data_IF_802220337622
#
_entry.id   IF_802220337622
#
_cell.length_a   1.000
_cell.length_b   1.000
_cell.length_c   1.000
_cell.angle_alpha   90.00
_cell.angle_beta   90.00
_cell.angle_gamma   90.00
#
_symmetry.space_group_name_H-M   'P 1'
#
loop_
_entity.id
_entity.type
_entity.pdbx_description
1 polymer ?
#
# COMPACT_ATOMS: atom_id res chain seq x y z
N UNK A 1 -8.15 15.83 -21.88
CA UNK A 1 -6.48 16.08 -22.93
C UNK A 1 -5.48 15.32 -22.32
N UNK A 2 -4.18 15.17 -21.41
CA UNK A 2 -3.15 14.31 -21.14
C UNK A 2 -3.78 13.04 -21.03
N UNK A 3 -5.10 12.46 -20.52
CA UNK A 3 -5.15 11.13 -20.86
C UNK A 3 -5.36 10.40 -22.32
N UNK A 4 -6.43 11.52 -22.82
CA UNK A 4 -6.73 10.82 -24.35
C UNK A 4 -4.68 11.16 -25.23
N UNK A 5 -4.02 12.33 -25.17
CA UNK A 5 -2.52 11.94 -25.82
C UNK A 5 -1.79 10.94 -25.34
N UNK A 6 -2.25 10.33 -24.86
CA UNK A 6 -1.74 8.96 -24.45
C UNK A 6 -2.32 7.96 -25.29
N UNK A 7 -3.21 8.38 -26.03
CA UNK A 7 -3.67 7.06 -27.41
C UNK A 7 -3.11 7.43 -28.21
N UNK A 8 -3.27 6.91 -29.28
CA UNK A 8 -2.18 7.08 -30.88
C UNK A 8 -2.25 7.97 -31.19
N UNK A 9 -4.01 7.51 -31.61
CA UNK A 9 -5.13 8.08 -32.50
C UNK A 9 -5.12 9.79 -32.21
N UNK A 10 -5.21 9.93 -31.06
CA UNK A 10 -4.82 11.60 -30.61
C UNK A 10 -3.44 11.59 -30.14
N UNK A 11 -2.28 11.45 -30.39
CA UNK A 11 -1.20 12.02 -29.48
C UNK A 11 -1.02 13.07 -30.35
N UNK A 12 -1.42 12.88 -31.73
CA UNK A 12 -1.50 14.72 -32.80
C UNK A 12 -2.26 15.27 -32.11
N UNK A 13 -3.23 15.42 -30.65
CA UNK A 13 -3.76 16.19 -30.34
C UNK A 13 -3.64 17.48 -31.08
N UNK A 14 -5.16 17.84 -32.30
CA UNK A 14 -4.62 19.03 -33.07
C UNK A 14 -4.73 20.25 -32.53
N UNK A 15 -4.97 21.72 -32.42
CA UNK A 15 -4.55 23.06 -31.92
C UNK A 15 -5.96 23.23 -31.03
N UNK A 16 -7.04 22.55 -30.92
CA UNK A 16 -7.81 22.54 -29.96
C UNK A 16 -7.62 21.67 -28.42
N UNK A 17 -6.33 21.12 -28.29
CA UNK A 17 -5.85 20.23 -27.54
C UNK A 17 -4.76 21.19 -26.57
N UNK A 18 -4.27 21.69 -27.74
CA UNK A 18 -3.46 23.10 -27.03
C UNK A 18 -3.97 24.30 -26.70
N UNK A 19 -5.01 24.48 -27.11
CA UNK A 19 -5.61 25.63 -26.75
C UNK A 19 -6.66 25.36 -25.80
N UNK A 20 -6.91 24.35 -25.48
CA UNK A 20 -7.79 23.80 -24.05
C UNK A 20 -6.69 23.60 -22.95
N UNK A 21 -5.71 23.30 -22.68
CA UNK A 21 -4.62 23.31 -21.93
C UNK A 21 -4.35 24.77 -21.75
N UNK A 22 -3.93 26.15 -22.73
CA UNK A 22 -3.97 27.16 -22.39
C UNK A 22 -5.05 27.64 -21.47
N UNK A 23 -5.85 27.57 -21.85
CA UNK A 23 -7.52 28.08 -20.94
C UNK A 23 -7.53 27.29 -19.83
N UNK A 24 -7.26 26.14 -19.75
CA UNK A 24 -7.15 25.63 -18.64
C UNK A 24 -6.40 26.10 -18.04
N UNK A 25 -4.99 26.23 -17.90
CA UNK A 25 -3.56 27.11 -17.26
C UNK A 25 -4.41 28.30 -17.16
N UNK A 26 -4.63 29.30 -18.22
CA UNK A 26 -5.53 31.02 -17.80
C UNK A 26 -6.24 30.49 -16.91
N UNK A 27 -7.33 29.96 -16.68
CA UNK A 27 -8.25 29.59 -15.48
C UNK A 27 -7.51 29.06 -14.36
N UNK A 28 -6.93 28.41 -14.52
CA UNK A 28 -6.40 27.97 -12.93
C UNK A 28 -5.55 29.34 -11.85
N UNK A 29 -4.58 29.68 -13.02
CA UNK A 29 -4.65 30.93 -12.89
C UNK A 29 -4.88 32.05 -12.01
N UNK A 30 -5.74 32.24 -12.87
CA UNK A 30 -6.67 33.29 -12.67
C UNK A 30 -7.46 33.05 -11.04
N UNK A 31 -7.86 31.65 -10.76
CA UNK A 31 -8.08 31.20 -9.79
C UNK A 31 -7.05 31.61 -9.03
N UNK A 32 -6.24 31.14 -8.82
CA UNK A 32 -4.46 30.98 -7.44
C UNK A 32 -3.82 32.37 -7.54
N UNK A 33 -4.45 33.56 -8.58
CA UNK A 33 -4.18 34.58 -7.68
C UNK A 33 -5.69 35.35 -7.73
N UNK A 34 -6.63 35.08 -7.43
CA UNK A 34 -7.62 35.89 -6.94
C UNK A 34 -7.48 35.30 -5.78
N UNK A 35 -7.23 34.07 -5.09
CA UNK A 35 -6.95 33.09 -4.06
C UNK A 35 -6.03 34.13 -3.34
N UNK A 36 -4.43 34.08 -3.59
CA UNK A 36 -2.93 34.91 -3.42
C UNK A 36 -4.28 36.15 -2.56
N UNK A 37 -4.67 37.30 -3.87
CA UNK A 37 -5.19 38.33 -3.23
C UNK A 37 -5.92 38.69 -2.70
N UNK A 38 -6.65 37.58 -1.98
CA UNK A 38 -7.85 37.22 -0.93
C UNK A 38 -7.27 36.56 0.87
N UNK A 39 -5.81 36.40 0.48
CA UNK A 39 -5.01 35.97 1.83
C UNK A 39 -4.77 37.19 2.74
N UNK A 40 -4.70 36.94 3.87
CA UNK A 40 -3.72 37.89 4.58
C UNK A 40 -2.21 38.03 4.80
N UNK A 41 -1.65 37.03 3.82
CA UNK A 41 -0.19 37.08 3.86
C UNK A 41 0.05 36.08 2.82
N UNK A 42 1.16 36.31 2.63
CA UNK A 42 2.38 35.26 1.50
C UNK A 42 2.50 34.12 2.13
N UNK A 43 2.93 34.00 3.39
CA UNK A 43 3.15 33.12 4.18
C UNK A 43 1.92 32.38 4.64
N UNK A 44 1.00 33.04 5.13
CA UNK A 44 -0.13 31.85 5.62
C UNK A 44 -0.98 31.32 4.22
N UNK A 45 -0.95 31.91 2.72
CA UNK A 45 -0.79 31.15 1.61
C UNK A 45 -0.05 30.22 1.34
N UNK A 46 1.40 30.06 1.55
CA UNK A 46 2.26 29.09 1.08
C UNK A 46 2.11 27.61 2.72
N UNK A 47 1.63 28.11 3.44
CA UNK A 47 1.71 26.95 4.61
C UNK A 47 0.28 25.98 4.34
N UNK A 48 -0.79 26.58 3.05
CA UNK A 48 -2.06 25.72 2.97
C UNK A 48 -1.63 24.68 1.72
N UNK A 49 -1.62 23.57 2.10
CA UNK A 49 -1.25 22.69 1.16
C UNK A 49 -1.57 22.31 0.02
N UNK A 50 -3.07 23.19 0.14
CA UNK A 50 -3.97 23.23 -1.10
C UNK A 50 -3.48 23.85 -2.40
N UNK A 51 -2.96 24.95 -1.59
CA UNK A 51 -2.43 26.12 -2.29
C UNK A 51 -1.23 25.90 -3.13
N UNK A 52 -0.15 25.36 -2.47
CA UNK A 52 0.86 24.47 -2.98
C UNK A 52 0.10 23.97 -3.94
N UNK A 53 -0.42 22.85 -4.14
CA UNK A 53 -0.95 21.43 -5.18
C UNK A 53 -1.63 22.53 -6.21
N UNK A 54 -2.12 23.51 -5.92
CA UNK A 54 -2.75 24.49 -6.81
C UNK A 54 -1.45 25.55 -7.77
N UNK A 55 -0.02 25.77 -7.59
CA UNK A 55 0.70 26.09 -7.81
C UNK A 55 1.38 25.36 -8.37
N UNK A 56 1.75 24.15 -7.99
CA UNK A 56 2.91 23.16 -8.91
C UNK A 56 2.13 22.55 -10.35
N UNK A 57 0.63 22.42 -9.76
CA UNK A 57 -0.85 22.16 -11.24
C UNK A 57 -0.45 22.94 -12.35
N UNK A 58 -0.39 23.89 -11.96
CA UNK A 58 -0.43 25.73 -12.89
C UNK A 58 1.30 25.36 -13.94
N UNK A 59 2.17 24.89 -12.85
CA UNK A 59 3.54 25.02 -13.66
C UNK A 59 3.81 24.25 -14.99
N UNK A 60 3.20 23.21 -15.28
CA UNK A 60 3.32 22.70 -16.74
C UNK A 60 3.29 23.60 -17.90
N UNK A 61 1.69 24.09 -17.55
CA UNK A 61 1.29 24.95 -18.69
C UNK A 61 2.36 26.19 -18.83
N UNK A 62 3.01 27.14 -18.00
CA UNK A 62 3.61 27.96 -18.31
C UNK A 62 5.28 27.53 -18.77
N UNK A 63 5.76 26.22 -18.20
CA UNK A 63 6.79 25.56 -18.99
C UNK A 63 6.75 25.41 -20.41
N UNK A 64 5.49 25.05 -20.74
CA UNK A 64 5.08 24.90 -22.49
C UNK A 64 5.50 26.01 -22.70
N UNK A 65 4.43 27.01 -22.40
CA UNK A 65 4.61 28.60 -23.05
C UNK A 65 6.17 29.18 -23.22
N UNK A 66 6.53 28.67 -22.17
CA UNK A 66 8.09 29.29 -22.29
C UNK A 66 8.96 28.53 -23.06
N UNK A 67 8.93 27.18 -23.37
CA UNK A 67 9.52 26.55 -24.67
C UNK A 67 9.24 27.36 -25.89
N UNK A 68 8.17 27.43 -25.91
CA UNK A 68 7.33 28.09 -27.12
C UNK A 68 7.86 29.34 -27.72
N UNK A 69 8.06 29.95 -26.50
CA UNK A 69 8.63 31.20 -26.68
C UNK A 69 10.48 31.48 -26.90
N UNK A 70 10.92 30.35 -26.82
CA UNK A 70 12.26 30.62 -26.82
C UNK A 70 12.66 28.97 -27.21
N UNK A 71 12.09 29.14 -29.05
CA UNK A 71 12.93 28.21 -29.66
C UNK A 71 14.29 27.94 -29.64
N UNK A 72 15.19 28.61 -29.69
CA UNK A 72 16.45 28.84 -29.50
C UNK A 72 17.19 28.10 -28.54
N UNK A 73 16.67 27.91 -27.29
CA UNK A 73 17.30 26.65 -26.25
C UNK A 73 16.81 24.94 -26.75
N UNK A 74 17.03 24.77 -27.70
CA UNK A 74 16.60 23.42 -27.97
C UNK A 74 17.60 22.19 -27.37
N UNK A 75 17.30 22.27 -26.12
CA UNK A 75 18.25 20.99 -25.27
C UNK A 75 17.92 20.06 -26.83
N UNK A 76 18.95 19.95 -26.59
CA UNK A 76 19.16 18.34 -28.08
C UNK A 76 19.50 17.19 -27.29
N UNK A 77 20.00 17.38 -25.70
CA UNK A 77 19.78 16.28 -24.95
C UNK A 77 18.43 15.93 -24.64
N UNK A 78 18.36 14.79 -24.18
CA UNK A 78 17.57 13.45 -24.57
C UNK A 78 17.53 13.74 -22.64
N UNK A 79 18.09 14.23 -22.20
CA UNK A 79 17.51 14.79 -20.82
C UNK A 79 16.40 15.81 -20.75
N UNK A 80 16.47 16.83 -21.60
CA UNK A 80 15.27 17.89 -21.69
C UNK A 80 13.96 16.92 -22.11
N UNK A 81 13.95 16.29 -23.02
CA UNK A 81 12.82 15.30 -23.41
C UNK A 81 12.17 14.34 -21.92
N UNK A 82 13.32 14.06 -21.47
CA UNK A 82 13.16 13.21 -19.99
C UNK A 82 12.19 14.29 -18.78
N UNK A 83 12.62 15.03 -19.12
CA UNK A 83 12.20 16.76 -18.16
C UNK A 83 11.15 16.93 -18.64
N UNK A 84 10.47 17.18 -19.83
CA UNK A 84 8.83 17.74 -20.25
C UNK A 84 8.61 16.65 -20.11
N UNK A 85 8.44 15.14 -20.63
CA UNK A 85 7.39 14.15 -20.20
C UNK A 85 7.25 14.02 -18.53
N UNK A 86 8.24 14.27 -17.94
CA UNK A 86 7.40 14.35 -16.18
C UNK A 86 7.21 15.59 -15.88
N UNK A 87 7.38 16.82 -16.31
CA UNK A 87 6.34 18.29 -16.66
C UNK A 87 5.05 17.45 -17.02
N UNK A 88 4.85 16.83 -17.62
CA UNK A 88 3.42 16.60 -18.62
C UNK A 88 2.71 15.65 -17.53
N UNK A 89 3.35 14.84 -16.59
CA UNK A 89 2.45 13.43 -16.13
C UNK A 89 2.22 14.49 -14.76
N UNK A 90 2.91 15.63 -14.13
CA UNK A 90 3.02 16.61 -12.92
C UNK A 90 1.10 17.32 -13.23
N UNK A 91 0.45 17.37 -14.71
CA UNK A 91 -0.54 17.91 -15.06
C UNK A 91 -1.70 16.61 -14.33
N UNK A 92 -1.20 15.84 -13.76
CA UNK A 92 -2.21 14.84 -13.26
C UNK A 92 -2.59 15.02 -12.14
N UNK A 93 -1.33 15.88 -11.35
CA UNK A 93 -1.51 16.67 -9.74
C UNK A 93 -2.99 17.64 -10.15
N UNK A 94 -3.45 18.34 -10.99
CA UNK A 94 -4.87 18.91 -11.33
C UNK A 94 -5.95 18.02 -10.74
N UNK A 95 -5.93 16.60 -10.80
CA UNK A 95 -7.15 15.66 -10.46
C UNK A 95 -7.10 15.98 -8.87
N UNK A 96 -5.80 16.59 -8.02
CA UNK A 96 -5.83 16.78 -6.64
C UNK A 96 -6.45 17.77 -6.42
N UNK A 97 -6.97 19.00 -7.33
CA UNK A 97 -7.78 19.75 -6.90
C UNK A 97 -9.44 19.39 -6.71
N UNK A 98 -9.57 18.55 -7.28
CA UNK A 98 -10.90 18.18 -6.86
C UNK A 98 -11.67 17.64 -5.45
N UNK A 99 -10.49 17.21 -5.13
CA UNK A 99 -10.77 17.00 -3.67
C UNK A 99 -11.06 18.01 -2.69
N UNK A 100 -10.45 19.50 -2.94
CA UNK A 100 -10.79 20.35 -2.09
C UNK A 100 -12.30 20.75 -2.61
N UNK A 101 -12.95 20.58 -3.67
CA UNK A 101 -14.22 20.42 -4.06
C UNK A 101 -15.52 19.39 -3.50
N UNK A 102 -14.91 18.60 -2.98
CA UNK A 102 -15.71 17.27 -2.30
C UNK A 102 -15.04 17.16 -1.18
N UNK A 103 -16.17 17.37 0.00
CA UNK A 103 -16.00 16.97 1.40
C UNK A 103 -15.04 15.49 1.64
N UNK A 104 -15.70 14.72 1.08
CA UNK A 104 -15.31 13.20 1.48
C UNK A 104 -13.74 13.23 0.71
N UNK A 105 -13.37 13.63 0.11
CA UNK A 105 -11.92 13.51 -0.87
C UNK A 105 -10.61 14.46 0.10
N UNK A 106 -11.29 15.65 0.32
CA UNK A 106 -10.94 16.62 1.57
C UNK A 106 -10.49 16.33 2.69
N UNK A 107 -11.62 15.73 3.33
CA UNK A 107 -10.89 14.40 4.12
C UNK A 107 -10.29 13.58 4.45
N UNK A 108 -10.57 12.69 3.38
CA UNK A 108 -9.62 11.55 3.09
C UNK A 108 -8.01 12.15 3.01
N UNK A 109 -7.66 13.41 2.76
CA UNK A 109 -6.46 13.70 1.97
C UNK A 109 -5.92 14.17 3.14
N UNK A 110 -6.68 15.10 3.99
CA UNK A 110 -6.12 15.24 5.87
C UNK A 110 -5.87 14.18 6.64
N UNK A 111 -7.02 13.20 6.20
CA UNK A 111 -6.59 12.03 7.56
C UNK A 111 -5.41 11.36 6.87
N UNK A 112 -5.02 11.08 5.78
CA UNK A 112 -3.99 10.38 5.19
C UNK A 112 -2.90 11.17 5.84
N UNK A 113 -2.38 12.88 5.49
CA UNK A 113 -1.44 13.50 5.67
C UNK A 113 -1.22 13.46 7.20
N UNK A 114 -2.18 13.32 7.88
CA UNK A 114 -2.13 12.83 9.89
C UNK A 114 -1.74 11.78 9.69
N UNK A 115 -2.08 10.69 9.51
CA UNK A 115 -1.78 9.13 9.28
C UNK A 115 -0.31 8.74 8.76
N UNK A 116 0.05 9.38 8.00
CA UNK A 116 1.35 9.16 6.94
C UNK A 116 2.56 8.74 7.69
N UNK A 117 3.32 9.41 9.11
CA UNK A 117 3.91 9.09 9.67
C UNK A 117 3.78 8.39 10.70
N UNK A 118 2.65 7.63 10.95
CA UNK A 118 2.23 7.11 12.61
C UNK A 118 2.09 5.73 11.69
N UNK A 119 0.37 5.15 11.41
CA UNK A 119 0.16 4.07 10.69
C UNK A 119 0.39 3.66 9.33
N UNK A 120 0.70 4.22 8.65
CA UNK A 120 0.74 3.78 6.92
C UNK A 120 2.47 3.61 7.31
N UNK A 121 3.29 4.33 7.63
CA UNK A 121 4.72 4.09 8.15
C UNK A 121 4.99 2.57 8.52
N UNK A 122 4.30 2.69 10.00
CA UNK A 122 4.22 1.19 10.18
C UNK A 122 3.63 -0.18 9.37
N UNK A 123 3.24 0.38 8.58
CA UNK A 123 1.99 -0.70 7.89
C UNK A 123 3.32 -1.37 6.47
N UNK A 124 3.62 0.29 6.04
CA UNK A 124 4.60 0.07 5.00
C UNK A 124 5.38 -0.97 5.07
N UNK A 125 6.52 -0.05 6.64
CA UNK A 125 7.47 -1.00 7.00
C UNK A 125 7.59 -2.26 7.58
N UNK A 126 6.69 -3.27 7.76
CA UNK A 126 5.96 -3.94 8.17
C UNK A 126 6.15 -4.98 6.44
N UNK A 127 5.15 -4.48 5.57
CA UNK A 127 5.46 -4.83 4.07
C UNK A 127 6.18 -5.12 2.90
N UNK A 128 7.35 -4.36 4.07
CA UNK A 128 8.57 -4.07 2.99
C UNK A 128 9.44 -4.82 3.55
N UNK A 129 9.33 -4.85 5.03
CA UNK A 129 10.65 -6.02 5.70
C UNK A 129 9.95 -7.21 5.05
N UNK A 130 8.14 -7.90 5.17
CA UNK A 130 7.66 -8.98 4.72
C UNK A 130 8.24 -9.38 3.36
N UNK A 131 8.27 -8.10 2.24
CA UNK A 131 9.10 -8.24 0.99
C UNK A 131 10.84 -8.32 0.73
N UNK A 132 11.53 -8.20 1.66
CA UNK A 132 12.90 -8.21 1.24
C UNK A 132 13.03 -9.54 2.06
N UNK A 133 12.43 -10.46 2.92
CA UNK A 133 12.45 -11.41 3.60
C UNK A 133 12.46 -12.37 2.91
N UNK A 134 10.34 -11.97 1.60
CA UNK A 134 10.27 -13.29 1.20
C UNK A 134 11.46 -13.19 0.18
N UNK A 135 11.68 -12.64 -0.72
CA UNK A 135 12.07 -12.45 -1.70
C UNK A 135 13.34 -12.64 -1.71
N UNK A 136 14.70 -12.47 -0.72
CA UNK A 136 15.42 -13.17 0.00
C UNK A 136 15.27 -15.20 -0.38
N UNK A 137 14.58 -15.55 0.61
CA UNK A 137 14.35 -16.59 1.00
C UNK A 137 13.83 -16.97 -0.65
N UNK A 138 12.71 -16.86 -1.05
CA UNK A 138 12.95 -17.24 -3.05
C UNK A 138 13.98 -17.34 -3.77
N UNK A 139 14.91 -16.38 -3.31
CA UNK A 139 15.85 -16.15 -4.18
C UNK A 139 16.51 -17.56 -3.89
N UNK A 140 17.18 -17.90 -2.90
CA UNK A 140 17.85 -18.77 -2.05
C UNK A 140 17.09 -19.95 -2.72
N UNK A 141 15.77 -20.53 -2.30
CA UNK A 141 15.38 -21.77 -2.66
C UNK A 141 15.08 -22.02 -4.25
N UNK A 142 14.76 -21.09 -4.98
CA UNK A 142 14.56 -21.23 -6.27
C UNK A 142 16.03 -21.32 -6.99
N UNK A 143 17.18 -20.56 -6.42
CA UNK A 143 18.52 -19.98 -7.38
C UNK A 143 19.32 -21.23 -7.67
N UNK A 144 19.20 -22.19 -6.43
CA UNK A 144 20.35 -22.99 -5.95
C UNK A 144 20.48 -24.01 -7.30
N UNK A 145 19.12 -24.26 -7.81
CA UNK A 145 18.91 -25.67 -8.74
C UNK A 145 18.92 -25.27 -10.40
N UNK A 146 18.71 -23.93 -10.48
CA UNK A 146 18.41 -23.45 -11.97
C UNK A 146 19.67 -23.06 -12.35
N UNK A 147 20.81 -22.74 -11.43
CA UNK A 147 22.26 -22.83 -11.99
C UNK A 147 23.08 -23.80 -12.34
N UNK A 148 22.40 -25.18 -11.45
CA UNK A 148 22.62 -26.43 -11.61
C UNK A 148 22.62 -27.33 -12.90
N UNK A 149 20.86 -27.17 -12.76
CA UNK A 149 20.63 -28.15 -14.34
C UNK A 149 20.56 -27.00 -15.67
N UNK A 150 21.55 -25.86 -15.74
CA UNK A 150 21.51 -25.23 -17.09
C UNK A 150 20.22 -24.35 -17.42
N UNK A 151 18.75 -23.87 -16.71
CA UNK A 151 17.48 -23.77 -16.83
C UNK A 151 17.34 -21.93 -16.29
N UNK A 152 16.82 -20.90 -16.94
CA UNK A 152 16.72 -19.62 -16.68
C UNK A 152 15.87 -20.03 -15.86
N UNK A 153 16.68 -18.93 -14.09
CA UNK A 153 15.60 -18.79 -13.33
C UNK A 153 15.35 -17.61 -13.78
N UNK A 154 13.82 -18.15 -14.22
CA UNK A 154 12.70 -17.29 -14.01
C UNK A 154 12.10 -16.13 -13.53
N UNK A 155 12.70 -14.83 -13.01
CA UNK A 155 12.16 -14.34 -12.09
C UNK A 155 13.06 -14.22 -10.85
N UNK A 156 13.62 -15.27 -10.99
CA UNK A 156 14.13 -15.53 -9.30
C UNK A 156 15.97 -15.16 -9.69
N UNK A 157 16.66 -14.22 -10.51
CA UNK A 157 18.02 -14.40 -10.89
C UNK A 157 18.69 -13.55 -9.85
N UNK A 158 17.98 -12.57 -9.31
CA UNK A 158 18.53 -11.78 -7.98
C UNK A 158 17.55 -11.50 -7.10
N UNK A 159 18.15 -11.24 -5.69
CA UNK A 159 17.09 -11.00 -4.88
C UNK A 159 15.87 -9.45 -5.23
N UNK A 160 16.83 -8.46 -5.85
CA UNK A 160 15.71 -7.45 -6.30
C UNK A 160 15.01 -8.05 -7.57
N UNK A 161 15.04 -8.85 -8.30
CA UNK A 161 14.47 -9.56 -9.29
C UNK A 161 13.26 -10.13 -8.52
N UNK A 162 13.42 -10.85 -7.45
CA UNK A 162 12.39 -11.57 -6.74
C UNK A 162 11.70 -10.69 -5.91
N UNK A 163 12.04 -9.48 -5.66
CA UNK A 163 11.04 -8.37 -5.25
C UNK A 163 9.65 -8.46 -5.96
N UNK A 164 9.07 -8.81 -7.70
CA UNK A 164 8.55 -8.28 -8.81
C UNK A 164 7.69 -9.40 -7.68
N UNK A 165 7.92 -11.27 -7.68
CA UNK A 165 7.45 -12.16 -7.33
C UNK A 165 6.48 -11.84 -5.93
N UNK A 166 7.74 -11.18 -4.79
CA UNK A 166 6.91 -11.29 -3.59
C UNK A 166 6.18 -9.90 -3.44
N UNK A 167 6.06 -8.60 -4.09
CA UNK A 167 5.40 -7.60 -4.31
C UNK A 167 3.88 -8.12 -4.42
N UNK A 168 3.78 -8.41 -5.59
CA UNK A 168 2.60 -8.97 -6.61
C UNK A 168 2.10 -10.64 -5.43
N UNK A 169 2.61 -11.18 -4.89
CA UNK A 169 2.38 -11.68 -3.75
C UNK A 169 1.88 -11.79 -3.12
N UNK A 170 2.39 -10.86 -2.26
CA UNK A 170 2.01 -10.19 -0.81
C UNK A 170 0.89 -9.65 -1.17
N UNK A 171 1.10 -8.90 -1.86
CA UNK A 171 -0.41 -7.89 -2.02
C UNK A 171 -1.66 -8.55 -2.81
N UNK A 172 -1.35 -10.31 -2.96
CA UNK A 172 -2.57 -10.62 -3.61
C UNK A 172 -2.94 -10.45 -4.95
N UNK A 173 -1.88 -9.36 -5.74
CA UNK A 173 -2.59 -9.36 -7.51
C UNK A 173 -2.27 -10.71 -7.78
N UNK A 174 -0.87 -11.50 -7.49
CA UNK A 174 -0.91 -12.65 -8.45
C UNK A 174 -0.42 -12.76 -9.88
N UNK A 175 0.22 -12.03 -10.52
CA UNK A 175 -0.26 -11.89 -11.65
C UNK A 175 -0.16 -13.64 -12.73
N UNK A 176 0.91 -14.38 -12.02
CA UNK A 176 1.22 -15.53 -12.52
C UNK A 176 2.41 -15.54 -13.46
N UNK A 177 3.05 -14.39 -13.63
CA UNK A 177 4.21 -14.53 -14.84
C UNK A 177 5.72 -15.15 -14.11
N UNK A 178 5.60 -14.95 -12.81
CA UNK A 178 6.85 -15.54 -12.19
C UNK A 178 5.91 -16.46 -10.75
N UNK A 179 6.87 -17.91 -10.83
CA UNK A 179 5.91 -18.70 -9.82
C UNK A 179 7.64 -19.57 -9.27
N UNK A 180 7.30 -20.28 -8.25
CA UNK A 180 8.83 -21.04 -7.70
C UNK A 180 7.58 -22.36 -8.73
N UNK A 181 9.22 -22.71 -8.94
CA UNK A 181 8.89 -23.99 -9.35
C UNK A 181 9.34 -24.88 -8.12
N UNK A 182 10.22 -24.92 -7.48
CA UNK A 182 10.30 -26.04 -6.44
C UNK A 182 9.13 -26.12 -5.59
N UNK A 183 9.18 -27.51 -4.96
CA UNK A 183 8.16 -28.00 -4.03
C UNK A 183 8.27 -27.01 -2.34
N UNK A 184 9.89 -26.76 -1.73
CA UNK A 184 10.38 -26.07 -0.48
C UNK A 184 9.80 -24.93 -1.15
N UNK A 185 10.06 -23.86 -2.53
CA UNK A 185 9.67 -22.60 -2.89
C UNK A 185 8.24 -22.38 -2.72
N UNK A 186 7.04 -23.29 -3.09
CA UNK A 186 6.04 -23.55 -3.55
C UNK A 186 5.35 -23.23 -1.95
N UNK A 187 6.05 -24.31 -1.10
CA UNK A 187 5.78 -24.36 0.59
C UNK A 187 5.80 -22.86 1.31
N UNK A 188 6.84 -22.41 1.08
CA UNK A 188 7.48 -21.12 1.18
C UNK A 188 6.56 -20.10 0.82
N UNK A 189 6.24 -19.49 -0.33
CA UNK A 189 5.36 -18.89 -1.05
C UNK A 189 3.84 -18.98 -0.99
N UNK A 190 3.56 -20.31 -0.32
CA UNK A 190 2.04 -20.27 0.57
C UNK A 190 1.84 -19.93 2.19
N UNK A 191 3.33 -20.04 2.60
CA UNK A 191 3.69 -19.18 3.93
C UNK A 191 3.40 -18.15 3.91
N UNK A 192 3.85 -17.49 3.10
CA UNK A 192 4.02 -15.95 2.84
C UNK A 192 3.35 -15.06 2.21
N UNK A 193 2.54 -15.91 1.19
CA UNK A 193 1.40 -15.62 1.04
C UNK A 193 -0.09 -15.04 2.54
N UNK A 194 0.35 -15.93 3.49
CA UNK A 194 -0.75 -15.43 4.46
C UNK A 194 -0.21 -14.83 5.21
N UNK A 195 1.15 -14.90 5.63
CA UNK A 195 1.34 -13.55 6.28
C UNK A 195 1.34 -12.17 5.71
N UNK A 196 1.47 -12.38 4.39
CA UNK A 196 0.95 -10.83 3.33
C UNK A 196 -0.65 -10.71 3.49
N UNK A 197 -1.35 -11.54 3.35
CA UNK A 197 -2.69 -11.11 3.67
C UNK A 197 -3.47 -10.84 5.07
N UNK A 198 -2.97 -10.99 6.38
CA UNK A 198 -2.72 -10.80 6.89
C UNK A 198 -2.21 -9.20 7.76
N UNK A 199 -0.83 -8.67 7.00
CA UNK A 199 -0.35 -7.06 7.44
C UNK A 199 -1.62 -6.74 6.38
N UNK A 200 -1.94 -7.17 5.19
CA UNK A 200 -2.64 -5.87 4.18
C UNK A 200 -4.18 -6.32 5.29
N UNK A 201 -4.42 -6.85 5.90
CA UNK A 201 -6.11 -6.66 6.40
C UNK A 201 -6.01 -6.19 7.95
N UNK A 202 -4.78 -6.10 8.26
CA UNK A 202 -4.24 -4.72 9.48
C UNK A 202 -3.85 -4.03 8.97
N UNK A 203 -3.82 -3.68 8.14
CA UNK A 203 -3.36 -2.28 7.47
C UNK A 203 -4.92 -1.31 6.98
N UNK A 204 -6.15 -2.37 6.38
CA UNK A 204 -7.29 -2.15 6.47
C UNK A 204 -7.84 -1.70 7.61
N UNK A 205 -7.77 -2.38 8.68
CA UNK A 205 -8.10 -2.39 9.90
C UNK A 205 -8.27 -1.06 10.43
N UNK A 206 -6.29 -0.35 10.76
CA UNK A 206 -5.93 0.72 11.00
C UNK A 206 -6.02 1.98 10.38
N UNK A 207 -6.24 1.51 8.67
CA UNK A 207 -7.18 2.79 8.09
C UNK A 207 -8.19 3.05 9.15
N UNK A 208 -8.94 2.09 8.50
CA UNK A 208 -10.90 2.64 9.07
C UNK A 208 -10.83 2.97 10.77
N UNK A 209 -9.99 2.56 11.16
CA UNK A 209 -10.41 3.25 12.01
C UNK A 209 -9.28 4.80 12.26
N UNK A 210 -8.65 5.23 11.98
CA UNK A 210 -8.11 6.64 11.53
C UNK A 210 -9.15 7.35 10.95
N UNK A 211 -9.77 6.72 9.69
CA UNK A 211 -10.98 7.49 9.41
C UNK A 211 -12.30 8.22 10.38
N UNK A 212 -12.47 6.67 11.05
CA UNK A 212 -13.63 7.02 12.35
C UNK A 212 -13.00 7.72 12.75
N UNK A 213 -12.10 7.65 13.48
CA UNK A 213 -11.62 9.04 14.64
C UNK A 213 -11.72 10.53 14.04
N UNK A 214 -11.53 10.79 12.67
CA UNK A 214 -11.73 11.98 12.03
C UNK A 214 -13.19 12.08 11.60
N UNK A 215 -14.11 11.53 11.16
CA UNK A 215 -14.90 11.80 11.35
C UNK A 215 -16.03 12.10 12.23
N UNK A 216 -15.51 11.43 13.61
CA UNK A 216 -15.94 11.49 15.19
C UNK A 216 -15.84 13.06 15.26
N UNK A 217 -14.84 13.08 15.30
CA UNK A 217 -13.96 14.63 15.89
C UNK A 217 -14.64 15.73 14.84
N UNK A 218 -14.98 15.39 13.87
CA UNK A 218 -15.56 16.57 13.37
C UNK A 218 -17.14 16.62 13.52
N UNK A 219 -17.93 15.40 14.21
CA UNK A 219 -19.28 15.50 14.27
C UNK A 219 -19.66 16.01 15.31
N UNK A 220 -19.05 16.17 16.78
CA UNK A 220 -19.02 16.08 18.41
C UNK A 220 -18.91 17.95 18.69
N UNK A 221 -19.38 18.22 19.08
CA UNK A 221 -18.76 19.47 20.31
C UNK A 221 -17.80 18.98 21.32
N UNK A 222 -17.31 20.42 21.68
CA UNK A 222 -15.71 19.93 22.97
C UNK A 222 -16.49 19.55 24.31
N UNK A 223 -17.77 19.85 24.45
CA UNK A 223 -17.88 19.12 25.89
C UNK A 223 -18.52 17.56 25.99
N UNK A 224 -19.12 16.84 24.49
CA UNK A 224 -19.31 15.76 24.41
C UNK A 224 -18.48 15.02 23.79
N UNK A 225 -17.29 15.06 23.38
CA UNK A 225 -15.98 14.70 23.38
C UNK A 225 -15.54 13.46 24.09
N UNK A 226 -15.59 13.69 25.69
CA UNK A 226 -15.09 12.51 25.99
C UNK A 226 -16.15 11.11 25.90
N UNK A 227 -17.69 11.24 26.05
CA UNK A 227 -18.50 10.27 25.67
C UNK A 227 -18.13 9.57 24.00
N UNK A 228 -17.88 10.57 23.13
CA UNK A 228 -17.34 10.25 21.89
C UNK A 228 -16.03 9.35 21.82
N UNK A 229 -14.81 9.60 22.68
CA UNK A 229 -13.98 9.32 22.66
C UNK A 229 -14.13 7.92 23.60
N UNK A 230 -14.59 7.45 24.58
CA UNK A 230 -14.91 5.98 25.02
C UNK A 230 -15.75 5.39 24.10
N UNK A 231 -16.79 5.81 23.19
CA UNK A 231 -17.57 5.13 22.37
C UNK A 231 -16.20 4.79 20.89
N UNK A 232 -15.43 4.86 20.65
CA UNK A 232 -14.37 4.81 19.69
C UNK A 232 -13.52 4.24 19.74
N UNK A 233 -12.92 4.41 21.49
CA UNK A 233 -12.35 3.13 22.26
C UNK A 233 -12.96 1.62 22.45
N UNK A 234 -14.31 1.59 22.49
CA UNK A 234 -15.05 0.51 22.38
C UNK A 234 -15.31 -0.22 20.94
N UNK A 235 -15.49 0.70 20.27
CA UNK A 235 -15.54 0.53 18.72
C UNK A 235 -14.15 -0.53 18.15
N UNK A 236 -12.93 0.53 18.93
CA UNK A 236 -12.08 0.18 18.27
C UNK A 236 -11.74 -1.29 19.38
N UNK A 237 -12.05 -1.81 20.30
CA UNK A 237 -11.61 -2.71 21.22
C UNK A 237 -12.50 -4.01 20.57
N UNK A 238 -13.57 -3.67 20.18
CA UNK A 238 -14.50 -4.54 19.55
C UNK A 238 -14.19 -5.39 18.55
N UNK A 239 -14.13 -4.10 17.20
CA UNK A 239 -13.27 -4.65 15.81
C UNK A 239 -11.75 -5.55 16.42
N UNK A 240 -11.00 -5.19 17.00
CA UNK A 240 -9.79 -5.91 17.41
C UNK A 240 -10.08 -6.95 17.99
N UNK A 241 -11.53 -7.23 19.04
CA UNK A 241 -11.95 -8.35 19.36
C UNK A 241 -12.53 -9.77 18.44
N UNK A 242 -13.35 -9.07 17.26
CA UNK A 242 -13.38 -9.84 16.27
C UNK A 242 -12.45 -10.25 15.11
N UNK A 243 -11.69 -9.31 14.72
CA UNK A 243 -10.29 -9.52 13.89
C UNK A 243 -9.52 -10.63 14.75
N UNK A 244 -9.21 -10.38 16.48
CA UNK A 244 -8.54 -11.92 17.01
C UNK A 244 -9.31 -13.02 17.17
N UNK A 245 -10.96 -13.17 16.65
CA UNK A 245 -11.70 -14.44 16.83
C UNK A 245 -11.46 -14.92 15.77
N UNK A 246 -11.57 -13.98 14.44
CA UNK A 246 -11.66 -14.36 12.87
C UNK A 246 -10.14 -15.28 12.86
N UNK A 247 -9.02 -14.72 12.93
CA UNK A 247 -7.47 -14.90 12.75
C UNK A 247 -7.24 -16.26 13.48
N UNK A 248 -7.81 -16.52 14.89
CA UNK A 248 -7.50 -17.48 15.58
C UNK A 248 -8.64 -18.72 14.76
N UNK A 249 -9.52 -18.47 14.22
CA UNK A 249 -10.44 -19.62 13.26
C UNK A 249 -9.91 -19.88 12.47
N UNK A 250 -9.41 -18.82 11.61
CA UNK A 250 -8.57 -19.18 10.26
C UNK A 250 -7.16 -20.28 11.04
N UNK A 251 -6.82 -19.71 11.96
CA UNK A 251 -5.18 -20.29 12.23
C UNK A 251 -5.90 -22.03 12.66
N UNK A 252 -6.73 -22.33 13.19
CA UNK A 252 -7.30 -23.19 13.97
C UNK A 252 -7.71 -24.24 12.57
N UNK A 253 -8.42 -23.97 11.39
CA UNK A 253 -8.45 -24.25 10.40
C UNK A 253 -6.87 -24.84 9.61
N UNK A 254 -5.98 -23.47 9.40
CA UNK A 254 -4.74 -24.16 8.61
C UNK A 254 -4.05 -25.83 9.62
N UNK A 255 -4.39 -24.86 11.07
CA UNK A 255 -3.31 -26.17 11.77
C UNK A 255 -4.50 -27.78 11.64
N UNK A 256 -5.37 -27.32 11.67
CA UNK A 256 -6.34 -28.93 11.05
C UNK A 256 -5.73 -29.33 9.93
N UNK A 257 -5.77 -28.31 8.63
CA UNK A 257 -5.39 -29.27 7.39
C UNK A 257 -3.98 -29.47 7.20
N UNK A 258 -2.99 -28.56 8.31
CA UNK A 258 -0.80 -29.42 8.20
C UNK A 258 -1.65 -30.64 9.02
N UNK A 259 -1.92 -30.35 9.96
CA UNK A 259 -2.08 -31.95 10.68
C UNK A 259 -2.60 -33.08 10.11
N UNK A 260 -3.90 -32.80 9.01
CA UNK A 260 -4.37 -34.15 8.01
C UNK A 260 -3.75 -33.98 7.25
N UNK A 261 -2.64 -33.68 6.22
CA UNK A 261 -1.51 -33.81 4.78
C UNK A 261 -0.41 -34.90 5.43
N UNK A 262 0.01 -33.85 7.07
CA UNK A 262 0.92 -34.89 7.50
C UNK A 262 0.50 -36.27 8.24
N UNK A 263 -0.77 -36.30 8.51
CA UNK A 263 -1.23 -37.87 8.74
C UNK A 263 -1.29 -38.74 7.25
N UNK A 264 -1.54 -38.16 6.44
CA UNK A 264 -1.88 -38.85 4.55
C UNK A 264 -0.62 -39.05 4.68
N UNK A 265 0.85 -38.55 4.32
CA UNK A 265 2.06 -38.31 3.94
C UNK A 265 2.51 -39.83 5.00
N UNK A 266 2.38 -39.95 6.24
CA UNK A 266 2.81 -40.84 7.03
C UNK A 266 1.90 -42.21 6.29
N UNK A 267 0.39 -42.57 6.25
CA UNK A 267 0.27 -43.51 5.80
C UNK A 267 0.53 -44.15 4.66
N UNK A 268 0.63 -42.95 4.15
CA UNK A 268 1.25 -43.11 2.63
C UNK A 268 2.47 -43.36 2.74
N UNK A 269 3.88 -43.28 3.52
CA UNK A 269 4.85 -43.80 3.92
C UNK A 269 5.04 -44.95 4.08
N UNK A 270 4.41 -45.43 5.50
CA UNK A 270 4.16 -46.34 6.03
C UNK A 270 3.41 -47.95 4.56
N UNK A 271 2.90 -47.80 3.74
CA UNK A 271 2.17 -48.06 2.91
C UNK A 271 3.31 -48.48 1.75
N UNK A 272 4.76 -47.66 1.52
CA UNK A 272 5.48 -47.58 0.91
C UNK A 272 6.93 -48.25 0.82
N UNK A 273 6.93 -48.38 2.65
CA UNK A 273 7.88 -49.07 2.36
C UNK A 273 9.53 -48.71 3.30
N UNK A 274 9.15 -47.03 2.50
CA UNK A 274 10.63 -45.76 2.78
C UNK A 274 10.54 -45.88 4.44
N UNK A 275 12.15 -45.45 4.15
CA UNK A 275 12.59 -44.31 5.80
C UNK A 275 11.33 -43.17 6.06
N UNK A 276 10.98 -42.89 7.06
CA UNK A 276 10.14 -42.20 6.88
C UNK A 276 10.62 -40.83 6.61
N UNK A 277 10.07 -39.71 5.87
CA UNK A 277 10.82 -38.31 5.48
C UNK A 277 10.75 -37.34 6.89
N UNK A 278 11.81 -36.54 6.67
CA UNK A 278 12.66 -35.59 7.59
C UNK A 278 11.10 -35.26 8.41
N UNK A 279 11.37 -35.62 9.66
CA UNK A 279 9.93 -34.71 10.60
C UNK A 279 10.07 -33.71 10.68
N UNK A 280 8.54 -33.29 9.71
CA UNK A 280 7.73 -31.88 9.99
C UNK A 280 7.07 -31.71 11.68
N UNK A 281 7.48 -32.55 12.35
CA UNK A 281 6.39 -32.72 13.80
C UNK A 281 7.02 -31.82 14.56
N UNK A 282 8.80 -31.34 14.63
CA UNK A 282 8.77 -30.35 15.60
C UNK A 282 8.74 -29.14 15.29
N UNK A 283 8.37 -28.65 13.91
CA UNK A 283 8.22 -27.15 13.11
C UNK A 283 6.82 -27.20 13.50
N UNK A 284 5.89 -27.90 13.06
CA UNK A 284 4.30 -28.31 13.77
C UNK A 284 4.32 -27.64 15.09
N UNK A 285 4.90 -28.55 15.78
CA UNK A 285 4.80 -27.71 17.24
C UNK A 285 4.97 -26.45 17.80
N UNK A 286 6.16 -25.86 17.20
CA UNK A 286 6.87 -24.87 17.44
C UNK A 286 5.91 -24.02 16.66
N UNK A 287 5.38 -23.99 15.73
CA UNK A 287 4.03 -23.14 14.98
C UNK A 287 2.63 -23.12 16.12
N UNK A 288 2.81 -24.53 16.71
CA UNK A 288 1.50 -24.24 17.46
C UNK A 288 1.22 -23.85 18.62
N UNK A 289 2.39 -23.96 19.39
CA UNK A 289 2.97 -22.85 20.55
C UNK A 289 2.90 -21.70 20.37
N UNK A 290 3.59 -21.24 19.32
CA UNK A 290 3.81 -19.78 18.97
C UNK A 290 2.13 -18.81 18.43
N UNK A 291 1.78 -19.64 17.76
CA UNK A 291 0.12 -19.18 17.73
C UNK A 291 -0.70 -19.11 18.76
N UNK A 292 -0.49 -20.07 19.66
CA UNK A 292 -1.42 -19.78 20.89
C UNK A 292 -0.69 -18.62 21.71
N UNK A 293 0.52 -18.36 21.95
CA UNK A 293 0.91 -17.09 22.69
C UNK A 293 0.27 -15.99 21.74
N UNK A 294 0.04 -15.52 20.33
CA UNK A 294 -0.12 -14.48 19.54
C UNK A 294 -1.61 -14.41 20.22
N UNK A 295 -2.60 -15.02 20.17
CA UNK A 295 -3.81 -15.06 20.39
C UNK A 295 -4.00 -14.49 22.34
N UNK A 296 -3.08 -15.25 22.77
CA UNK A 296 -3.22 -14.23 24.03
C UNK A 296 -2.70 -13.13 24.82
N UNK A 297 -1.68 -12.70 23.49
CA UNK A 297 -1.61 -11.42 23.80
C UNK A 297 -2.41 -10.73 22.58
N UNK A 298 -2.51 -10.87 21.92
CA UNK A 298 -3.59 -10.15 21.48
C UNK A 298 -5.23 -9.95 22.39
N UNK A 299 -5.77 -11.18 23.24
CA UNK A 299 -6.46 -11.03 23.66
C UNK A 299 -5.88 -9.92 25.06
N UNK A 300 -4.87 -10.20 25.59
CA UNK A 300 -4.52 -9.40 26.92
C UNK A 300 -4.72 -7.92 26.03
N UNK A 301 -3.87 -7.76 25.04
CA UNK A 301 -4.13 -6.50 24.34
C UNK A 301 -5.31 -5.29 24.28
N UNK A 302 -6.43 -6.66 23.65
CA UNK A 302 -7.93 -5.89 23.83
C UNK A 302 -8.02 -5.42 25.29
N UNK A 303 -7.77 -6.49 26.23
CA UNK A 303 -8.10 -6.28 27.80
C UNK A 303 -8.03 -5.21 28.32
N UNK A 304 -6.21 -4.93 27.63
CA UNK A 304 -5.95 -3.75 28.39
C UNK A 304 -6.17 -2.86 27.99
N UNK A 305 -6.72 -2.45 26.74
CA UNK A 305 -7.72 -1.12 26.19
C UNK A 305 -8.82 -1.12 27.14
N UNK A 306 -9.33 -2.44 27.28
CA UNK A 306 -10.88 -1.71 28.22
C UNK A 306 -10.55 -1.72 29.83
N UNK A 307 -9.48 -1.96 30.49
CA UNK A 307 -9.23 -1.28 31.72
C UNK A 307 -8.93 0.07 31.63
N UNK A 308 -8.65 0.70 30.66
CA UNK A 308 -7.91 2.16 30.62
C UNK A 308 -9.37 2.84 30.05
N UNK A 309 -10.17 2.16 29.61
CA UNK A 309 -11.51 2.88 29.85
C UNK A 309 -12.81 3.10 31.11
N UNK A 310 -12.46 2.65 31.94
CA UNK A 310 -12.46 2.06 33.32
C UNK A 310 -12.18 3.21 34.47
N UNK A 311 -11.21 3.78 34.03
CA UNK A 311 -10.11 4.26 35.39
C UNK A 311 -10.00 5.80 34.76
N UNK A 312 -10.66 6.45 33.83
CA UNK A 312 -10.53 7.37 33.46
C UNK A 312 -12.03 7.97 33.69
#
# INVERSE_FOLDING_TARGET
AVILQTVPEFREGGPAFFWLEVVATAVFTMELILRFLGSESASAFASNGFNMVDLVAVLPGYFDLLMLLFPGSQAEDAKSLRLLRLMWMIRILRLVKVARHSKLLSASVIVLTKVWCSSILVILSALGFLTIVSASLMYYVESDECELLGVSCEGFTSIPAAFWFSISTLTTVGYGDVVPAKTMGKILAGFMSVCGVIVVALAGAMLSFDFADHFSEARWPEDEDRHGRLELQNVKSKELQEFAMEFRRAWDGLAACLKNTAAQQRAKAEVAGEASPLTMMPVLRLIEERGRVLCAEAQACANAIDVATVQD
#
